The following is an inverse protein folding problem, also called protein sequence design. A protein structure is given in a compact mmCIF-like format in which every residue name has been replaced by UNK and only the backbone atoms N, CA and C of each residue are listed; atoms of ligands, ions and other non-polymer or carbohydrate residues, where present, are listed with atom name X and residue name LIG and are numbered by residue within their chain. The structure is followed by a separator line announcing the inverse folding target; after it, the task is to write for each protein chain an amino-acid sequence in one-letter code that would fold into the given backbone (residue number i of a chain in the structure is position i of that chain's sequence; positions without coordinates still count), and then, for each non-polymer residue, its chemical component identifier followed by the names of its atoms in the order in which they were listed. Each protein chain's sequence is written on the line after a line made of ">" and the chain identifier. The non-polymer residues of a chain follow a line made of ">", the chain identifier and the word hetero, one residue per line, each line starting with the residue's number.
data_IF_532647413981
#
_entry.id   IF_532647413981
#
_cell.length_a   1.000
_cell.length_b   1.000
_cell.length_c   1.000
_cell.angle_alpha   90.00
_cell.angle_beta   90.00
_cell.angle_gamma   90.00
#
_symmetry.space_group_name_H-M   'P 1'
#
loop_
_entity.id
_entity.type
_entity.pdbx_description
1 polymer ?
#
# COMPACT_ATOMS: atom_id res chain seq x y z
N UNK A 1 0.06 -26.51 -15.89
CA UNK A 1 -1.89 -26.31 -15.62
C UNK A 1 -1.68 -24.98 -15.12
N UNK A 2 -1.15 -24.45 -14.65
CA UNK A 2 -1.90 -22.90 -13.53
C UNK A 2 -1.32 -21.96 -14.44
N UNK A 3 -1.01 -21.54 -15.66
CA UNK A 3 -0.50 -20.53 -16.51
C UNK A 3 -1.70 -20.21 -17.02
N UNK A 4 -2.81 -21.31 -17.41
CA UNK A 4 -3.81 -21.49 -18.06
C UNK A 4 -5.40 -20.48 -17.08
N UNK A 5 -5.02 -20.65 -15.72
CA UNK A 5 -5.65 -20.55 -14.75
C UNK A 5 -5.73 -18.99 -14.29
N UNK A 6 -4.66 -18.33 -14.53
CA UNK A 6 -4.09 -17.28 -13.98
C UNK A 6 -4.80 -15.96 -15.09
N UNK A 7 -4.53 -16.47 -16.71
CA UNK A 7 -4.94 -15.75 -17.79
C UNK A 7 -6.40 -15.79 -17.56
N UNK A 8 -7.30 -16.34 -16.85
CA UNK A 8 -8.28 -17.18 -17.70
C UNK A 8 -9.25 -15.83 -15.99
N UNK A 9 -8.39 -15.80 -15.10
CA UNK A 9 -9.21 -15.32 -13.78
C UNK A 9 -9.07 -13.88 -14.40
N UNK A 10 -8.20 -13.42 -14.80
CA UNK A 10 -7.85 -12.17 -15.49
C UNK A 10 -9.05 -11.55 -16.46
N UNK A 11 -9.37 -11.92 -17.07
CA UNK A 11 -10.20 -12.05 -18.22
C UNK A 11 -11.44 -12.27 -17.94
N UNK A 12 -11.68 -12.92 -17.11
CA UNK A 12 -13.06 -13.12 -16.30
C UNK A 12 -13.13 -11.87 -15.32
N UNK A 13 -12.71 -11.40 -14.82
CA UNK A 13 -12.43 -10.25 -13.90
C UNK A 13 -12.86 -9.22 -14.84
N UNK A 14 -11.86 -8.81 -16.15
CA UNK A 14 -12.46 -7.67 -16.79
C UNK A 14 -13.71 -7.73 -17.73
N UNK A 15 -14.34 -8.78 -18.23
CA UNK A 15 -15.67 -9.02 -18.72
C UNK A 15 -16.24 -8.83 -17.51
N UNK A 16 -16.61 -9.39 -16.47
CA UNK A 16 -17.36 -8.41 -15.58
C UNK A 16 -17.44 -7.53 -14.82
N UNK A 17 -16.17 -6.90 -14.93
CA UNK A 17 -16.10 -5.04 -14.76
C UNK A 17 -16.46 -4.13 -15.57
N UNK A 18 -16.13 -4.89 -16.78
CA UNK A 18 -17.05 -3.97 -18.20
C UNK A 18 -18.29 -4.09 -18.02
N UNK A 19 -18.91 -5.28 -17.82
CA UNK A 19 -20.37 -5.13 -17.95
C UNK A 19 -20.94 -4.50 -16.65
N UNK A 20 -20.53 -4.24 -15.54
CA UNK A 20 -20.86 -3.50 -14.06
C UNK A 20 -20.77 -2.05 -14.17
N UNK A 21 -19.59 -1.43 -15.37
CA UNK A 21 -19.55 -0.49 -15.70
C UNK A 21 -20.66 0.15 -16.84
N UNK A 22 -21.54 -1.00 -17.54
CA UNK A 22 -22.23 -0.82 -18.79
C UNK A 22 -21.80 0.18 -20.25
N UNK A 23 -20.39 -0.42 -19.83
CA UNK A 23 -18.91 0.21 -20.70
C UNK A 23 -19.40 -0.09 -22.44
N UNK A 24 -20.63 -0.93 -22.60
CA UNK A 24 -20.90 -1.37 -24.02
C UNK A 24 -22.01 -0.38 -24.16
N UNK A 25 -22.61 0.26 -23.41
CA UNK A 25 -23.92 0.83 -23.82
C UNK A 25 -23.03 2.83 -24.84
N UNK A 26 -23.71 2.75 -26.26
CA UNK A 26 -23.22 4.04 -27.13
C UNK A 26 -23.27 4.97 -26.71
N UNK A 27 -23.43 5.54 -25.61
CA UNK A 27 -23.81 6.42 -24.59
C UNK A 27 -23.12 6.93 -23.06
N UNK A 28 -22.31 7.32 -22.85
CA UNK A 28 -22.01 7.73 -21.49
C UNK A 28 -22.92 8.28 -20.39
N UNK A 29 -23.81 7.24 -19.57
CA UNK A 29 -24.57 7.29 -18.79
C UNK A 29 -26.02 8.22 -19.02
N UNK A 30 -26.74 7.75 -20.05
CA UNK A 30 -27.87 8.40 -21.18
C UNK A 30 -27.04 9.96 -21.65
N UNK A 31 -25.89 10.25 -21.98
CA UNK A 31 -25.47 11.23 -22.28
C UNK A 31 -25.08 11.42 -23.91
N UNK A 32 -25.11 12.30 -24.44
CA UNK A 32 -24.35 12.83 -25.84
C UNK A 32 -23.15 12.56 -26.38
N UNK A 33 -22.22 11.74 -25.14
CA UNK A 33 -20.82 11.79 -25.17
C UNK A 33 -20.48 10.22 -24.85
N UNK A 34 -19.69 9.74 -26.12
CA UNK A 34 -19.11 8.66 -26.03
C UNK A 34 -18.26 8.38 -24.43
N UNK A 35 -17.90 7.39 -24.18
CA UNK A 35 -16.73 6.74 -23.32
C UNK A 35 -15.34 7.61 -23.03
N UNK A 36 -14.79 7.94 -24.17
CA UNK A 36 -13.46 8.12 -24.75
C UNK A 36 -13.81 9.92 -24.72
N UNK A 37 -15.17 10.53 -25.17
CA UNK A 37 -15.49 11.92 -24.95
C UNK A 37 -15.23 12.32 -23.22
N UNK A 38 -16.12 11.85 -22.46
CA UNK A 38 -16.44 12.01 -21.45
C UNK A 38 -14.90 12.31 -20.39
N UNK A 39 -13.66 11.10 -20.88
CA UNK A 39 -12.72 10.81 -20.44
C UNK A 39 -11.73 11.85 -20.69
N UNK A 40 -12.05 12.47 -22.15
CA UNK A 40 -11.65 13.73 -22.11
C UNK A 40 -12.04 14.77 -21.25
N UNK A 41 -12.82 14.78 -20.89
CA UNK A 41 -13.88 16.27 -20.76
C UNK A 41 -13.50 15.92 -18.86
N UNK A 42 -12.95 14.88 -18.52
CA UNK A 42 -12.84 14.64 -17.17
C UNK A 42 -11.60 15.17 -16.72
N UNK A 43 -10.52 14.87 -17.90
CA UNK A 43 -9.01 15.26 -17.60
C UNK A 43 -8.79 16.81 -17.74
N UNK A 44 -10.01 17.27 -18.63
CA UNK A 44 -10.03 18.99 -18.49
C UNK A 44 -10.62 19.88 -17.50
N UNK A 45 -11.21 19.12 -17.18
CA UNK A 45 -12.23 19.37 -16.16
C UNK A 45 -11.15 19.80 -14.53
N UNK A 46 -10.54 18.48 -14.22
CA UNK A 46 -9.85 18.13 -13.19
C UNK A 46 -7.80 18.86 -13.08
N UNK A 47 -7.52 19.23 -14.28
CA UNK A 47 -6.34 19.19 -15.00
C UNK A 47 -6.18 21.13 -15.54
N UNK A 48 -5.31 21.83 -14.85
CA UNK A 48 -4.79 22.79 -15.79
C UNK A 48 -3.91 22.46 -16.77
N UNK A 49 -3.48 23.28 -17.69
CA UNK A 49 -2.23 23.77 -18.40
C UNK A 49 -2.05 21.85 -19.38
N UNK A 50 -3.34 21.24 -19.72
CA UNK A 50 -3.46 19.91 -20.44
C UNK A 50 -2.89 20.65 -22.07
N UNK A 51 -2.44 19.98 -23.03
CA UNK A 51 -1.97 19.66 -23.87
C UNK A 51 -2.59 18.65 -24.84
N UNK A 52 -2.82 18.78 -26.13
CA UNK A 52 -3.32 17.45 -26.84
C UNK A 52 -2.47 16.29 -26.85
N UNK A 53 -0.73 16.44 -26.68
CA UNK A 53 -0.01 15.81 -26.81
C UNK A 53 0.04 15.22 -25.79
N UNK A 54 -0.53 15.98 -24.83
CA UNK A 54 -0.38 14.94 -23.16
C UNK A 54 -1.52 14.12 -22.96
N UNK A 55 -2.75 14.64 -23.23
CA UNK A 55 -4.16 13.54 -23.37
C UNK A 55 -3.80 12.32 -24.30
N UNK A 56 -2.94 12.51 -25.84
CA UNK A 56 -3.00 11.73 -26.20
C UNK A 56 -1.66 10.31 -25.64
N UNK A 57 -0.92 10.69 -25.27
CA UNK A 57 0.29 9.99 -24.55
C UNK A 57 -0.28 8.73 -23.26
N UNK A 58 -1.12 9.92 -22.44
CA UNK A 58 -1.71 8.94 -21.27
C UNK A 58 -2.82 8.56 -21.64
N UNK A 59 -3.74 8.95 -22.32
CA UNK A 59 -5.16 8.20 -22.71
C UNK A 59 -4.69 6.85 -23.59
N UNK A 60 -3.53 7.25 -24.38
CA UNK A 60 -3.57 6.04 -25.50
C UNK A 60 -4.27 6.21 -26.99
N UNK A 61 -4.97 7.62 -26.82
CA UNK A 61 -5.48 7.81 -28.50
C UNK A 61 -4.95 7.59 -29.32
N UNK A 62 -5.58 7.43 -30.76
CA UNK A 62 -5.04 8.32 -31.67
C UNK A 62 -4.76 9.83 -31.95
N UNK A 63 -3.81 10.44 -32.62
CA UNK A 63 -3.70 11.57 -32.86
C UNK A 63 -5.08 12.25 -33.92
N UNK A 64 -5.93 11.27 -34.90
CA UNK A 64 -6.90 11.87 -35.21
C UNK A 64 -7.98 11.63 -35.11
N UNK A 65 -7.98 11.02 -34.47
CA UNK A 65 -8.88 10.63 -33.38
C UNK A 65 -9.54 11.63 -32.37
N UNK A 66 -8.38 12.07 -31.72
CA UNK A 66 -8.45 13.35 -30.47
C UNK A 66 -8.85 14.39 -31.10
N UNK A 67 -8.04 14.43 -32.74
CA UNK A 67 -8.09 16.01 -33.27
C UNK A 67 -9.08 16.67 -33.30
N UNK A 68 -10.99 14.74 -33.69
CA UNK A 68 -11.67 15.21 -34.13
C UNK A 68 -12.91 15.26 -33.12
N UNK A 69 -12.36 14.64 -31.92
CA UNK A 69 -12.79 15.02 -30.86
C UNK A 69 -12.81 16.55 -30.19
N UNK A 70 -11.79 17.19 -30.13
CA UNK A 70 -11.38 18.67 -29.82
C UNK A 70 -12.08 19.37 -30.85
N UNK A 71 -12.07 19.06 -31.87
CA UNK A 71 -12.67 20.11 -33.08
C UNK A 71 -14.38 20.25 -32.67
N UNK A 72 -14.99 18.44 -32.43
CA UNK A 72 -16.27 18.45 -31.92
C UNK A 72 -16.43 19.96 -31.10
N UNK A 73 -15.75 19.39 -29.99
CA UNK A 73 -16.03 20.08 -28.34
C UNK A 73 -16.07 21.63 -29.00
N UNK A 74 -15.03 22.19 -29.61
CA UNK A 74 -15.02 23.46 -29.98
C UNK A 74 -16.23 24.21 -30.51
N UNK A 75 -16.78 23.06 -31.44
CA UNK A 75 -17.52 23.59 -32.39
C UNK A 75 -19.04 23.70 -31.65
N UNK A 76 -18.84 22.97 -30.46
CA UNK A 76 -19.81 23.18 -29.12
C UNK A 76 -19.72 23.62 -28.24
N UNK A 77 -18.91 24.72 -28.34
CA UNK A 77 -18.20 25.65 -27.38
C UNK A 77 -17.97 25.24 -26.13
N UNK A 78 -17.52 23.76 -25.95
CA UNK A 78 -17.15 23.44 -24.86
C UNK A 78 -15.85 23.69 -24.14
N UNK A 79 -14.90 24.11 -25.09
CA UNK A 79 -13.54 23.55 -25.37
C UNK A 79 -12.92 25.03 -25.98
N UNK A 80 -12.10 25.85 -24.90
CA UNK A 80 -10.95 26.35 -25.87
C UNK A 80 -9.54 25.96 -25.60
N UNK A 81 -8.80 27.23 -26.87
CA UNK A 81 -7.32 27.00 -26.88
C UNK A 81 -6.74 28.11 -26.74
N UNK A 82 -5.20 28.30 -25.80
CA UNK A 82 -4.41 29.37 -25.77
C UNK A 82 -3.09 28.51 -25.65
N UNK A 83 -2.60 29.85 -26.79
CA UNK A 83 -0.72 29.46 -26.66
C UNK A 83 -0.21 29.09 -25.52
N UNK A 84 0.37 27.80 -25.37
CA UNK A 84 1.31 27.93 -24.05
C UNK A 84 2.90 29.13 -23.59
N UNK A 85 2.33 29.63 -22.76
CA UNK A 85 3.36 30.85 -22.22
C UNK A 85 4.81 30.29 -21.85
N UNK A 86 4.96 28.90 -22.03
CA UNK A 86 6.31 28.29 -21.92
C UNK A 86 6.98 27.64 -23.19
N UNK A 87 5.83 27.45 -24.31
CA UNK A 87 6.14 27.03 -25.62
C UNK A 87 5.12 27.32 -26.42
N UNK A 88 5.45 28.56 -27.37
CA UNK A 88 4.33 28.84 -28.39
C UNK A 88 3.85 27.69 -29.41
N UNK A 89 4.75 26.35 -29.37
CA UNK A 89 3.94 25.57 -30.50
C UNK A 89 3.27 24.98 -29.94
N UNK A 90 3.21 24.53 -28.39
CA UNK A 90 2.12 23.95 -27.39
C UNK A 90 0.60 24.84 -27.70
N UNK A 91 -0.27 24.02 -27.47
CA UNK A 91 -1.36 24.89 -27.01
C UNK A 91 -2.52 24.03 -25.79
N UNK A 92 -2.44 25.05 -25.03
CA UNK A 92 -2.92 24.49 -23.65
C UNK A 92 -4.84 24.78 -23.97
N UNK A 93 -5.37 23.49 -23.46
CA UNK A 93 -6.93 22.87 -24.04
C UNK A 93 -7.55 23.59 -22.12
N UNK A 94 -8.37 23.84 -22.55
CA UNK A 94 -9.50 24.60 -21.07
C UNK A 94 -10.64 24.32 -21.56
N UNK A 95 -11.61 23.63 -20.39
CA UNK A 95 -13.05 23.76 -20.91
C UNK A 95 -13.25 25.27 -20.50
N UNK A 96 -14.44 25.55 -21.47
CA UNK A 96 -15.70 26.59 -20.76
C UNK A 96 -16.02 26.70 -19.93
N UNK A 97 -17.08 27.41 -19.25
CA UNK A 97 -18.25 27.38 -18.43
C UNK A 97 -19.37 26.19 -19.28
N UNK A 98 -19.54 26.69 -20.47
CA UNK A 98 -20.39 25.45 -21.23
C UNK A 98 -19.84 24.36 -21.20
N UNK A 99 -18.88 23.87 -20.79
CA UNK A 99 -18.12 22.77 -21.10
C UNK A 99 -18.18 21.92 -19.66
N UNK A 100 -17.83 22.90 -18.38
CA UNK A 100 -18.05 22.68 -17.11
C UNK A 100 -19.39 21.98 -16.61
N UNK A 101 -20.34 22.79 -17.42
CA UNK A 101 -21.55 22.37 -17.17
C UNK A 101 -22.23 20.90 -17.95
N UNK A 102 -21.54 20.84 -19.39
CA UNK A 102 -21.45 19.57 -20.18
C UNK A 102 -21.64 18.81 -18.95
N UNK A 103 -19.98 18.73 -18.47
CA UNK A 103 -19.41 17.67 -17.58
C UNK A 103 -19.54 17.93 -16.32
N UNK A 104 -20.48 18.22 -15.72
CA UNK A 104 -21.05 18.15 -14.61
C UNK A 104 -22.17 16.80 -14.53
N UNK A 105 -22.77 17.17 -14.97
CA UNK A 105 -23.67 15.68 -15.32
C UNK A 105 -23.32 14.37 -15.39
N UNK A 106 -22.39 14.19 -16.12
CA UNK A 106 -21.65 13.15 -16.46
C UNK A 106 -20.73 12.56 -15.27
N UNK A 107 -19.95 13.94 -14.81
CA UNK A 107 -19.34 13.26 -13.33
C UNK A 107 -20.57 12.83 -12.49
N UNK A 108 -21.54 13.48 -11.99
CA UNK A 108 -22.66 13.32 -10.87
C UNK A 108 -22.94 11.89 -11.38
N UNK A 109 -23.65 11.51 -12.49
CA UNK A 109 -24.08 9.79 -12.89
C UNK A 109 -22.69 9.00 -12.80
N UNK A 110 -21.57 9.49 -12.75
CA UNK A 110 -20.63 8.29 -12.45
C UNK A 110 -20.67 8.01 -11.20
N UNK A 111 -20.74 8.96 -10.55
CA UNK A 111 -20.32 9.25 -8.75
C UNK A 111 -21.76 8.07 -8.71
N UNK A 112 -22.91 8.65 -8.91
CA UNK A 112 -24.18 7.89 -8.31
C UNK A 112 -23.96 6.16 -9.09
N UNK A 113 -23.30 5.79 -10.11
CA UNK A 113 -22.97 4.55 -10.47
C UNK A 113 -21.83 3.62 -9.40
N UNK A 114 -20.91 4.41 -9.40
CA UNK A 114 -20.13 3.59 -7.96
C UNK A 114 -20.79 3.89 -6.80
N UNK A 115 -21.73 4.90 -5.98
CA UNK A 115 -22.40 4.50 -5.26
C UNK A 115 -23.46 3.63 -4.90
N UNK A 116 -23.81 3.46 -6.15
CA UNK A 116 -25.21 1.85 -6.43
C UNK A 116 -24.37 0.73 -6.11
N UNK A 117 -22.95 0.56 -6.43
CA UNK A 117 -22.23 -0.67 -6.61
C UNK A 117 -21.87 -0.96 -4.95
N UNK A 118 -21.33 0.46 -4.36
CA UNK A 118 -20.80 0.36 -2.77
C UNK A 118 -22.04 0.36 -1.79
N UNK A 119 -23.67 0.60 -2.15
CA UNK A 119 -24.75 0.54 -1.23
C UNK A 119 -24.70 -0.77 -0.37
N UNK A 120 -24.65 -1.63 -1.52
CA UNK A 120 -25.04 -3.25 -0.60
C UNK A 120 -24.21 -3.54 0.18
N UNK A 121 -22.66 -3.28 0.24
CA UNK A 121 -21.61 -3.28 1.23
C UNK A 121 -21.45 -2.71 2.22
N UNK A 122 -21.37 -3.52 3.64
CA UNK A 122 -20.85 -2.95 4.83
C UNK A 122 -19.63 -2.31 4.61
N UNK A 123 -19.08 -1.51 5.82
CA UNK A 123 -17.88 -0.47 5.89
C UNK A 123 -16.66 -1.23 5.97
N UNK A 124 -17.04 -2.44 6.43
CA UNK A 124 -15.62 -3.26 5.88
C UNK A 124 -15.17 -4.01 5.17
N UNK A 125 -16.39 -4.13 4.26
CA UNK A 125 -16.36 -4.58 2.90
C UNK A 125 -16.19 -3.84 1.57
N UNK A 126 -16.54 -2.54 1.80
CA UNK A 126 -15.86 -1.58 1.20
C UNK A 126 -14.55 -1.13 1.24
N UNK A 127 -14.08 -1.05 2.66
CA UNK A 127 -12.52 -1.21 2.79
C UNK A 127 -11.73 -2.29 1.91
N UNK A 128 -12.30 -3.49 1.89
CA UNK A 128 -11.76 -4.64 1.72
C UNK A 128 -11.91 -3.99 -0.18
N UNK A 129 -12.74 -3.98 -0.65
CA UNK A 129 -12.93 -3.82 -2.13
C UNK A 129 -11.70 -2.14 -2.85
N UNK A 130 -11.39 -1.14 -1.96
CA UNK A 130 -11.27 -0.29 -2.12
C UNK A 130 -9.21 -0.63 -2.28
N UNK A 131 -9.46 -1.44 -1.07
CA UNK A 131 -7.64 -1.93 -0.73
C UNK A 131 -7.52 -3.13 -2.32
N UNK A 132 -8.31 -4.15 -2.42
CA UNK A 132 -7.79 -4.60 -3.54
C UNK A 132 -7.85 -4.13 -4.97
N UNK A 133 -8.43 -3.26 -4.81
CA UNK A 133 -8.63 -2.02 -6.65
C UNK A 133 -7.06 -1.39 -6.16
N UNK A 134 -6.54 -0.93 -4.98
CA UNK A 134 -5.58 -0.61 -5.55
C UNK A 134 -4.38 -1.65 -5.38
N UNK A 135 -4.11 -2.87 -4.78
CA UNK A 135 -3.71 -3.96 -4.95
C UNK A 135 -3.62 -4.23 -6.30
N UNK A 136 -4.65 -4.12 -7.49
CA UNK A 136 -4.51 -4.35 -8.97
C UNK A 136 -3.97 -3.52 -9.26
N UNK A 137 -4.52 -2.12 -9.08
CA UNK A 137 -3.56 -0.72 -10.00
C UNK A 137 -2.14 -0.83 -9.59
N UNK A 138 -1.94 -0.98 -8.17
CA UNK A 138 -0.22 -1.18 -8.47
C UNK A 138 0.25 -2.49 -8.63
N UNK A 139 -0.33 -4.01 -8.95
CA UNK A 139 0.46 -4.88 -9.61
C UNK A 139 0.59 -4.39 -10.89
N UNK A 140 -0.72 -3.95 -11.81
CA UNK A 140 -1.09 -3.73 -13.21
C UNK A 140 0.34 -2.23 -13.69
N UNK A 141 0.66 -1.78 -12.65
CA UNK A 141 1.82 -0.58 -13.04
C UNK A 141 1.08 0.49 -13.15
N UNK A 142 0.13 1.27 -12.26
CA UNK A 142 -0.05 2.29 -12.09
C UNK A 142 0.80 2.97 -11.11
N UNK A 143 1.14 4.06 -11.53
CA UNK A 143 2.06 4.68 -10.20
C UNK A 143 1.28 4.75 -9.03
N UNK A 144 1.98 4.17 -7.79
CA UNK A 144 1.18 4.58 -6.34
C UNK A 144 0.91 5.67 -6.45
N UNK A 145 -0.41 6.12 -5.89
CA UNK A 145 -0.44 7.67 -4.89
C UNK A 145 0.82 7.83 -4.44
N UNK A 146 0.62 9.28 -3.96
CA UNK A 146 1.87 9.71 -3.40
C UNK A 146 1.48 8.97 -2.09
N UNK A 147 2.61 8.74 -1.54
CA UNK A 147 3.44 7.43 -0.63
C UNK A 147 2.30 8.28 0.72
N UNK A 148 0.99 7.77 1.25
CA UNK A 148 0.39 7.53 2.03
C UNK A 148 1.44 7.43 3.70
N UNK A 149 1.20 8.49 4.28
CA UNK A 149 2.12 7.92 5.68
C UNK A 149 1.51 6.68 6.54
N UNK A 150 2.24 5.88 6.76
CA UNK A 150 2.22 4.84 7.83
C UNK A 150 1.59 5.54 9.36
N UNK A 151 0.70 5.04 9.89
CA UNK A 151 0.38 5.25 11.16
C UNK A 151 1.20 3.86 12.14
N UNK A 152 1.83 4.49 13.33
CA UNK A 152 1.86 3.44 14.37
C UNK A 152 0.83 3.70 15.33
N UNK A 153 0.49 2.56 15.69
CA UNK A 153 -0.37 2.40 16.50
C UNK A 153 -0.01 1.11 17.42
N UNK A 154 -1.22 1.30 18.69
CA UNK A 154 -0.89 -0.22 19.46
C UNK A 154 -1.76 -1.41 18.96
N UNK A 155 -1.51 -2.44 19.45
CA UNK A 155 -2.34 -3.85 19.22
C UNK A 155 -3.07 -3.70 19.31
N UNK A 156 -4.24 -4.19 18.92
CA UNK A 156 -5.58 -4.87 18.57
C UNK A 156 -5.96 -6.10 18.52
N UNK A 157 -7.53 -6.46 19.16
CA UNK A 157 -7.73 -7.82 18.96
C UNK A 157 -7.41 -8.36 17.76
N UNK A 158 -6.83 -9.14 16.98
CA UNK A 158 -6.70 -9.88 16.02
C UNK A 158 -5.27 -9.34 15.51
N UNK A 159 -4.54 -8.69 15.62
CA UNK A 159 -3.41 -8.25 14.88
C UNK A 159 -2.41 -9.42 15.63
N UNK A 160 -1.91 -10.10 16.44
CA UNK A 160 -0.93 -10.60 17.17
C UNK A 160 -0.87 -12.03 16.50
N UNK A 161 -2.29 -12.30 16.10
CA UNK A 161 -2.59 -13.49 15.36
C UNK A 161 -2.43 -13.31 13.83
N UNK A 162 -2.65 -12.37 13.41
CA UNK A 162 -1.79 -11.73 11.91
C UNK A 162 -0.15 -11.61 12.11
N UNK A 163 0.16 -10.93 13.07
CA UNK A 163 1.19 -11.07 12.89
C UNK A 163 1.92 -12.35 12.66
N UNK A 164 1.77 -13.48 13.91
CA UNK A 164 2.36 -14.74 13.87
C UNK A 164 2.39 -15.46 12.41
N UNK A 165 0.76 -15.12 11.47
CA UNK A 165 0.31 -15.59 10.47
C UNK A 165 1.43 -15.51 9.66
N UNK A 166 1.42 -13.58 9.37
CA UNK A 166 2.38 -13.26 8.09
C UNK A 166 3.54 -13.56 8.52
N UNK A 167 4.58 -13.19 9.45
CA UNK A 167 6.30 -13.76 9.79
C UNK A 167 6.45 -14.84 9.40
N UNK A 168 5.04 -16.19 9.64
CA UNK A 168 5.61 -17.66 9.22
C UNK A 168 5.58 -17.35 8.02
N UNK A 169 4.74 -17.51 7.41
CA UNK A 169 4.30 -17.03 5.65
C UNK A 169 5.46 -16.79 5.24
N UNK A 170 6.24 -15.56 5.15
CA UNK A 170 6.86 -15.23 4.75
C UNK A 170 8.28 -15.29 5.33
N UNK A 171 8.74 -15.99 6.24
CA UNK A 171 9.91 -16.66 6.53
C UNK A 171 9.67 -17.93 6.24
N UNK A 172 9.19 -18.70 5.97
CA UNK A 172 9.13 -19.61 5.18
C UNK A 172 9.10 -20.08 3.71
N UNK A 173 8.80 -18.59 3.14
CA UNK A 173 9.03 -17.69 1.79
C UNK A 173 10.02 -17.69 1.28
N UNK A 174 11.06 -16.70 2.00
CA UNK A 174 11.77 -15.86 1.94
C UNK A 174 13.38 -16.67 2.19
N UNK A 175 13.05 -17.10 3.66
CA UNK A 175 14.68 -17.98 3.96
C UNK A 175 14.45 -19.99 3.97
N UNK A 176 13.00 -20.32 3.68
CA UNK A 176 12.99 -21.72 3.79
C UNK A 176 12.76 -22.48 5.25
N UNK A 177 12.17 -21.55 6.18
CA UNK A 177 12.00 -22.12 7.61
C UNK A 177 10.61 -23.30 7.43
N UNK A 178 10.79 -23.66 8.30
CA UNK A 178 9.40 -24.90 8.87
C UNK A 178 8.83 -24.33 9.69
N UNK A 179 7.91 -24.94 9.73
CA UNK A 179 6.57 -25.00 10.92
C UNK A 179 7.26 -24.67 12.59
N UNK A 180 8.40 -25.40 12.86
CA UNK A 180 9.17 -24.45 14.28
C UNK A 180 9.45 -23.27 14.39
N UNK A 181 9.38 -22.36 13.22
CA UNK A 181 9.76 -20.75 13.25
C UNK A 181 7.92 -20.64 13.44
N UNK A 182 7.45 -21.05 13.21
CA UNK A 182 6.16 -20.19 13.55
C UNK A 182 5.08 -20.78 14.35
N UNK A 183 5.73 -22.29 15.30
CA UNK A 183 5.80 -22.73 16.73
C UNK A 183 6.29 -21.18 17.60
N UNK A 184 7.31 -20.71 17.28
CA UNK A 184 8.44 -19.87 18.32
C UNK A 184 7.32 -18.31 17.96
N UNK A 185 7.36 -18.28 16.98
CA UNK A 185 6.68 -16.65 16.68
C UNK A 185 4.90 -16.84 17.69
N UNK A 186 3.72 -17.82 17.41
CA UNK A 186 3.06 -18.36 18.46
C UNK A 186 3.12 -18.27 19.72
N UNK A 187 4.43 -18.44 20.25
CA UNK A 187 4.88 -18.79 21.69
C UNK A 187 4.97 -17.06 22.42
N UNK A 188 5.81 -16.71 21.48
CA UNK A 188 6.58 -15.38 21.75
C UNK A 188 5.03 -14.72 21.94
N UNK A 189 3.75 -14.76 20.90
CA UNK A 189 2.76 -13.75 20.87
C UNK A 189 2.01 -14.19 21.57
N UNK A 190 1.88 -15.53 22.29
CA UNK A 190 0.51 -16.15 23.05
C UNK A 190 1.24 -15.53 24.60
N UNK A 191 2.43 -15.64 24.49
CA UNK A 191 3.26 -15.03 26.08
C UNK A 191 2.52 -13.72 26.25
N UNK A 192 2.72 -12.52 25.12
CA UNK A 192 2.76 -10.92 25.30
C UNK A 192 1.60 -10.71 25.67
N UNK A 193 0.46 -11.52 25.18
CA UNK A 193 -1.23 -11.23 25.25
C UNK A 193 -1.42 -11.37 26.83
N UNK A 194 -0.58 -12.83 27.18
CA UNK A 194 -1.09 -13.38 28.49
C UNK A 194 -0.43 -12.75 29.97
N UNK A 195 0.47 -11.99 29.35
CA UNK A 195 1.45 -11.34 30.53
C UNK A 195 1.37 -9.63 30.27
N UNK A 196 0.73 -9.28 28.97
CA UNK A 196 0.88 -8.31 28.87
C UNK A 196 0.90 -6.48 30.08
N UNK A 197 1.87 -6.27 30.30
CA UNK A 197 2.00 -4.76 30.60
C UNK A 197 2.15 -3.29 29.82
N UNK A 198 0.84 -3.14 30.28
CA UNK A 198 1.38 -1.53 29.04
C UNK A 198 2.40 -0.72 29.77
N UNK A 199 2.56 -0.79 31.36
CA UNK A 199 3.52 -0.07 31.59
C UNK A 199 5.42 -0.12 31.10
N UNK A 200 5.21 -1.42 30.90
CA UNK A 200 7.10 -1.81 30.22
C UNK A 200 6.79 -2.56 29.38
N UNK A 201 5.92 -2.85 28.30
CA UNK A 201 6.07 -3.24 27.10
C UNK A 201 4.79 -2.84 26.38
N UNK A 202 4.94 -2.91 24.90
CA UNK A 202 4.34 -2.22 24.01
C UNK A 202 4.68 -3.39 22.72
N UNK A 203 3.20 -3.32 22.11
CA UNK A 203 3.72 -4.34 20.79
C UNK A 203 2.86 -2.90 19.47
N UNK A 204 3.59 -2.78 18.48
CA UNK A 204 3.74 -1.49 17.65
C UNK A 204 2.99 -2.23 16.52
N UNK A 205 1.56 -1.54 15.75
CA UNK A 205 1.21 -1.92 14.38
C UNK A 205 1.61 -0.81 13.64
N UNK A 206 2.14 -0.81 12.45
CA UNK A 206 2.65 -0.25 11.13
C UNK A 206 0.98 -0.66 10.48
N UNK A 207 0.50 0.67 10.24
CA UNK A 207 -0.89 0.05 9.34
C UNK A 207 -0.42 1.77 7.95
N UNK A 208 -1.17 1.04 7.08
CA UNK A 208 -1.00 1.39 5.69
C UNK A 208 -2.17 1.38 4.64
N UNK A 209 -3.29 2.55 4.53
CA UNK A 209 -4.34 2.14 3.65
C UNK A 209 -5.38 1.05 4.31
N UNK A 210 -5.76 0.89 5.40
CA UNK A 210 -6.01 0.06 6.76
C UNK A 210 -5.41 -1.22 6.54
N UNK A 211 -3.85 -1.32 5.97
CA UNK A 211 -3.70 -3.04 5.80
C UNK A 211 -2.07 -2.92 6.94
N UNK A 212 -1.83 -4.21 7.83
CA UNK A 212 -1.03 -4.27 8.48
C UNK A 212 0.06 -4.47 7.56
N UNK A 213 1.10 -3.34 7.78
CA UNK A 213 2.54 -3.44 6.90
C UNK A 213 3.64 -3.93 7.22
N UNK A 214 3.36 -3.37 9.18
CA UNK A 214 4.68 -3.64 10.12
C UNK A 214 4.16 -4.43 11.17
N UNK A 215 5.43 -4.45 12.29
CA UNK A 215 5.14 -5.07 13.74
C UNK A 215 6.80 -4.79 14.22
N UNK A 216 6.41 -4.25 15.76
CA UNK A 216 7.30 -4.47 16.58
C UNK A 216 6.65 -4.82 17.93
N UNK A 217 7.58 -5.49 18.30
CA UNK A 217 7.51 -5.73 20.07
C UNK A 217 8.59 -5.36 20.48
N UNK A 218 7.75 -5.02 21.83
CA UNK A 218 9.32 -4.63 22.90
C UNK A 218 8.66 -5.77 24.37
N UNK A 219 9.22 -6.61 24.92
CA UNK A 219 8.70 -7.58 25.65
C UNK A 219 9.58 -6.91 27.28
N UNK A 220 9.35 -7.19 28.46
CA UNK A 220 10.41 -7.21 29.66
C UNK A 220 10.98 -8.28 29.78
N UNK A 221 12.52 -8.41 29.54
CA UNK A 221 13.27 -9.36 30.03
C UNK A 221 13.28 -9.33 31.35
N UNK A 222 13.61 -8.29 32.35
CA UNK A 222 13.83 -7.97 33.36
C UNK A 222 13.58 -6.21 33.89
N UNK A 223 13.64 -6.10 35.16
CA UNK A 223 13.37 -4.94 35.76
C UNK A 223 14.38 -3.86 34.64
N UNK A 224 15.66 -4.26 34.32
CA UNK A 224 16.82 -3.23 33.96
C UNK A 224 16.62 -3.88 32.47
N UNK A 225 16.30 -4.79 31.73
CA UNK A 225 16.50 -4.98 29.98
C UNK A 225 14.99 -4.98 30.25
N UNK A 226 15.02 -4.40 28.41
CA UNK A 226 14.17 -4.93 27.54
C UNK A 226 14.30 -5.63 26.23
N UNK A 227 13.43 -6.44 25.77
CA UNK A 227 13.74 -6.83 24.48
C UNK A 227 13.14 -6.94 23.43
N UNK A 228 13.71 -6.50 22.55
CA UNK A 228 12.99 -6.33 20.50
C UNK A 228 12.87 -7.63 20.53
N UNK A 229 11.96 -8.28 19.97
CA UNK A 229 10.82 -9.00 19.39
C UNK A 229 10.13 -9.10 18.17
N UNK A 230 9.96 -9.76 17.29
CA UNK A 230 9.24 -10.18 16.27
C UNK A 230 9.11 -8.44 14.94
N UNK A 231 10.15 -8.20 14.98
CA UNK A 231 10.34 -6.81 14.01
C UNK A 231 10.29 -7.85 12.84
N UNK A 232 9.45 -6.90 11.83
CA UNK A 232 8.52 -7.37 10.66
C UNK A 232 8.30 -6.28 9.69
N UNK A 233 8.26 -6.34 8.27
CA UNK A 233 8.04 -5.48 7.19
C UNK A 233 7.99 -6.08 6.30
N UNK A 234 6.31 -6.00 5.95
CA UNK A 234 5.57 -6.31 4.57
C UNK A 234 6.51 -6.06 3.04
N UNK A 235 6.52 -6.91 2.60
CA UNK A 235 7.48 -6.34 0.91
C UNK A 235 7.14 -5.29 0.50
N UNK A 236 5.84 -4.90 0.25
CA UNK A 236 5.17 -3.79 0.01
C UNK A 236 5.33 -2.50 0.59
N UNK A 237 6.39 -2.15 2.20
CA UNK A 237 6.53 -1.09 2.52
C UNK A 237 7.95 -1.32 2.81
N UNK A 238 9.06 -2.51 2.51
CA UNK A 238 10.07 -2.16 2.60
C UNK A 238 10.61 -0.90 2.04
N UNK A 239 11.98 -0.72 2.33
CA UNK A 239 12.83 0.73 1.53
C UNK A 239 12.43 2.04 2.03
N UNK A 240 11.05 2.03 2.43
CA UNK A 240 10.36 3.24 3.11
C UNK A 240 11.03 3.76 4.74
N UNK A 241 12.17 3.34 4.99
CA UNK A 241 12.39 3.14 6.20
C UNK A 241 11.97 2.99 7.59
N UNK A 242 10.57 2.04 7.56
CA UNK A 242 9.87 1.76 8.33
C UNK A 242 10.53 0.62 9.26
N UNK A 243 11.54 -0.22 9.03
CA UNK A 243 11.97 -0.70 9.89
C UNK A 243 12.90 0.00 11.06
N UNK A 244 13.83 0.78 10.52
CA UNK A 244 14.36 2.00 11.48
C UNK A 244 13.27 2.39 12.24
N UNK A 245 12.13 2.88 11.94
CA UNK A 245 11.23 3.65 12.35
C UNK A 245 10.36 3.06 13.61
N UNK A 246 10.38 1.62 13.27
CA UNK A 246 9.57 0.38 14.11
C UNK A 246 10.86 0.52 15.62
N UNK A 247 12.03 -0.07 14.97
CA UNK A 247 13.07 -0.04 15.95
C UNK A 247 13.47 1.58 16.82
N UNK A 248 13.18 2.44 16.24
CA UNK A 248 13.51 3.87 16.72
C UNK A 248 12.89 3.87 18.26
N UNK A 249 11.15 3.55 17.75
CA UNK A 249 10.25 3.35 18.69
C UNK A 249 10.06 2.49 19.71
N UNK A 250 11.16 1.50 19.66
CA UNK A 250 11.50 0.50 20.88
C UNK A 250 12.26 1.09 21.56
N UNK A 251 13.42 1.60 21.15
CA UNK A 251 14.56 2.60 21.82
C UNK A 251 14.07 3.70 22.41
N UNK A 252 13.00 4.38 22.02
CA UNK A 252 12.23 5.82 22.49
C UNK A 252 11.31 5.15 23.87
N UNK A 253 10.28 4.04 23.53
CA UNK A 253 9.79 3.51 24.27
C UNK A 253 11.12 3.01 26.00
N UNK A 254 11.70 2.20 25.47
CA UNK A 254 12.60 1.71 26.34
C UNK A 254 13.27 2.82 27.21
N UNK A 255 14.19 3.87 27.05
CA UNK A 255 14.37 4.93 27.69
C UNK A 255 13.38 5.23 28.48
N UNK A 256 11.82 5.65 27.79
CA UNK A 256 10.88 6.33 28.75
C UNK A 256 10.53 5.48 29.66
N UNK A 257 10.38 4.40 30.22
CA UNK A 257 9.78 3.53 30.90
C UNK A 257 11.74 2.94 31.83
N UNK A 258 11.98 3.19 31.82
CA UNK A 258 13.73 3.50 32.96
C UNK A 258 14.57 2.18 32.42
N UNK A 259 14.51 1.83 31.28
CA UNK A 259 15.17 0.26 30.96
C UNK A 259 16.61 1.16 31.09
N UNK A 260 17.92 0.08 31.53
CA UNK A 260 19.00 0.78 30.87
C UNK A 260 19.90 -0.18 29.99
N UNK A 261 19.05 -1.21 29.34
CA UNK A 261 19.44 -2.19 28.25
C UNK A 261 18.87 -2.72 27.31
N UNK A 262 18.83 -2.54 26.34
CA UNK A 262 17.46 -3.27 25.03
C UNK A 262 18.44 -4.11 24.57
N UNK A 263 17.73 -5.53 24.25
CA UNK A 263 18.71 -6.38 23.97
C UNK A 263 17.74 -7.19 22.78
N UNK A 264 18.12 -8.14 21.88
CA UNK A 264 17.66 -8.54 21.02
C UNK A 264 18.53 -9.60 20.47
N UNK A 265 17.64 -10.84 20.28
CA UNK A 265 18.19 -11.86 18.95
C UNK A 265 17.63 -12.06 17.70
N UNK A 266 18.54 -12.51 16.57
CA UNK A 266 18.26 -12.56 15.48
C UNK A 266 18.98 -13.84 14.55
N UNK A 267 19.03 -13.80 13.11
CA UNK A 267 19.62 -14.47 12.95
C UNK A 267 20.72 -13.87 11.72
N UNK A 268 22.01 -14.27 11.47
CA UNK A 268 22.31 -13.73 10.45
C UNK A 268 22.16 -13.59 8.65
N UNK A 269 21.48 -14.49 8.75
CA UNK A 269 21.07 -14.52 7.39
C UNK A 269 19.99 -13.63 7.56
N UNK A 270 19.25 -13.19 8.13
CA UNK A 270 18.37 -11.76 8.31
C UNK A 270 19.05 -10.61 8.28
N UNK A 271 19.48 -10.59 6.85
CA UNK A 271 20.63 -8.87 6.07
C UNK A 271 20.19 -7.66 6.93
N UNK A 272 18.84 -7.41 6.53
CA UNK A 272 17.95 -6.11 6.35
C UNK A 272 18.02 -5.81 7.89
N UNK A 273 17.39 -6.48 8.50
CA UNK A 273 17.42 -6.42 10.24
C UNK A 273 18.72 -6.33 10.82
N UNK A 274 19.57 -6.96 10.73
CA UNK A 274 21.17 -6.97 11.21
C UNK A 274 21.91 -4.99 10.63
N UNK A 275 21.81 -4.90 9.39
CA UNK A 275 21.95 -3.58 9.23
C UNK A 275 20.49 -2.45 9.87
N UNK A 276 19.21 -2.50 10.01
CA UNK A 276 18.52 -1.51 11.03
C UNK A 276 19.31 -1.88 12.37
N UNK A 277 19.79 -2.76 12.78
CA UNK A 277 20.36 -2.96 14.26
C UNK A 277 21.52 -2.24 14.32
N UNK A 278 22.51 -2.64 13.44
CA UNK A 278 24.05 -1.56 13.73
C UNK A 278 23.28 -0.13 12.81
N UNK A 279 22.87 0.18 12.55
CA UNK A 279 22.55 1.63 12.12
C UNK A 279 22.08 2.49 13.68
N UNK A 280 21.10 1.82 14.14
CA UNK A 280 20.59 2.38 15.62
C UNK A 280 21.49 2.12 16.51
N UNK A 281 22.48 1.45 16.36
CA UNK A 281 23.65 1.83 17.87
C UNK A 281 23.76 -0.13 18.39
N UNK A 282 23.45 -0.78 17.88
CA UNK A 282 23.03 -1.96 18.83
C UNK A 282 24.59 -2.97 18.40
N UNK A 283 25.18 -3.31 19.31
CA UNK A 283 26.42 -4.25 19.24
C UNK A 283 26.23 -5.56 19.55
N UNK A 284 27.07 -6.44 18.46
CA UNK A 284 27.06 -7.35 18.79
C UNK A 284 27.83 -8.08 19.82
N UNK A 285 27.07 -8.90 20.58
CA UNK A 285 27.72 -9.21 21.75
C UNK A 285 28.08 -10.69 21.75
N UNK A 286 27.32 -11.99 21.27
CA UNK A 286 27.38 -12.98 20.87
C UNK A 286 27.14 -13.76 19.21
N UNK A 287 27.63 -14.42 19.03
CA UNK A 287 27.37 -15.25 18.06
C UNK A 287 27.74 -16.67 17.94
N UNK A 288 26.59 -17.81 18.08
CA UNK A 288 26.77 -18.83 17.55
C UNK A 288 25.90 -19.71 16.67
N UNK A 289 26.19 -20.81 16.31
CA UNK A 289 25.82 -21.90 14.94
C UNK A 289 24.70 -22.59 16.07
N UNK A 290 23.67 -22.77 15.18
CA UNK A 290 22.43 -23.46 15.77
C UNK A 290 21.68 -24.09 14.38
N UNK A 291 21.31 -25.43 14.73
CA UNK A 291 20.33 -25.94 13.66
C UNK A 291 18.54 -25.60 14.33
N UNK A 292 18.15 -25.12 13.42
CA UNK A 292 16.84 -24.60 13.91
C UNK A 292 16.26 -24.29 12.47
N UNK A 293 14.60 -24.61 12.72
CA UNK A 293 13.82 -24.12 11.52
C UNK A 293 14.15 -24.59 10.45
N UNK A 294 14.87 -26.21 10.95
CA UNK A 294 15.00 -26.66 9.51
C UNK A 294 16.38 -26.64 8.53
N UNK A 295 17.06 -25.96 9.16
CA UNK A 295 18.72 -25.42 8.82
C UNK A 295 18.97 -25.05 9.70
N UNK A 296 20.82 -24.82 9.35
CA UNK A 296 21.99 -24.44 9.79
C UNK A 296 21.42 -23.03 10.13
N UNK A 297 21.43 -22.45 11.00
CA UNK A 297 21.81 -20.99 11.41
C UNK A 297 22.96 -20.43 12.10
N UNK A 298 22.87 -18.83 12.06
CA UNK A 298 23.91 -18.09 13.37
C UNK A 298 23.18 -17.73 14.11
N UNK A 299 22.79 -17.87 15.11
CA UNK A 299 22.01 -16.78 15.64
C UNK A 299 22.95 -16.02 16.46
N UNK A 300 22.41 -14.55 16.80
CA UNK A 300 23.28 -13.67 17.11
C UNK A 300 22.16 -12.68 18.00
N UNK A 301 23.08 -12.58 19.06
CA UNK A 301 22.47 -11.50 20.46
C UNK A 301 23.44 -10.40 20.61
N UNK A 302 22.37 -9.31 20.02
CA UNK A 302 23.05 -7.74 20.09
C UNK A 302 22.01 -7.19 21.36
N UNK A 303 23.27 -6.10 21.89
CA UNK A 303 22.74 -5.37 23.01
C UNK A 303 22.91 -3.80 22.59
N UNK A 304 21.80 -3.17 22.98
CA UNK A 304 22.08 -1.27 23.20
C UNK A 304 22.11 -1.17 24.82
N UNK A 305 23.08 -0.30 24.81
CA UNK A 305 23.01 0.46 26.36
C UNK A 305 21.88 2.06 25.80
N UNK A 306 21.26 1.87 27.14
CA UNK A 306 20.16 3.20 26.24
C UNK A 306 20.70 4.48 27.34
#
# INVERSE_FOLDING_TARGET
>A
MTEHTTIEAVRRFSRFYTGQLCLLDGALLDSSFSLSEGRILYELAHRADLTATTLRQELHLDAGYLSRILKRFESLGLLTRRPSPDDARQTLLSLTEAGHAAFAPLNEGSKRQVAALLEPLKPAQQGELVQALTTVERLLGAASPPAMPYLLRPHQIGDIGWVTHRQALLYAQEYGFDETFEALVAEIAAKFIREFDAKKERCWIAERERAIVGSVFLVRESDAVAKLRLLYVEPSARGLGLGRRLTDECIRFARQQGYSTLTLWTNKVLVSACKIYRAAGFELVSEEQHHSFGKDQVGQIWNLTL
#
